data_IF_186630746104
#
_entry.id   IF_186630746104
#
_cell.length_a   1.000
_cell.length_b   1.000
_cell.length_c   1.000
_cell.angle_alpha   90.00
_cell.angle_beta   90.00
_cell.angle_gamma   90.00
#
_symmetry.space_group_name_H-M   'P 1'
#
loop_
_entity.id
_entity.type
_entity.pdbx_description
1 polymer ?
#
# COMPACT_ATOMS: atom_id res chain seq x y z
N UNK A 1 -4.85 -4.14 -18.25
CA UNK A 1 -4.10 -5.69 -18.47
C UNK A 1 -5.24 -6.34 -18.98
N UNK A 2 -4.58 -6.97 -20.10
CA UNK A 2 -5.63 -8.09 -20.71
C UNK A 2 -5.89 -9.26 -19.85
N UNK A 3 -7.24 -9.97 -19.77
CA UNK A 3 -7.42 -11.18 -19.13
C UNK A 3 -6.49 -12.40 -19.36
N UNK A 4 -5.75 -12.23 -20.69
CA UNK A 4 -4.99 -13.34 -21.02
C UNK A 4 -3.92 -13.72 -20.35
N UNK A 5 -3.20 -12.27 -19.77
CA UNK A 5 -2.09 -12.47 -19.12
C UNK A 5 -2.26 -12.95 -17.37
N UNK A 6 -3.42 -12.61 -17.07
CA UNK A 6 -3.30 -13.16 -15.89
C UNK A 6 -3.54 -14.65 -15.69
N UNK A 7 -4.26 -14.81 -16.73
CA UNK A 7 -4.65 -16.79 -16.68
C UNK A 7 -3.03 -17.34 -16.82
N UNK A 8 -2.22 -16.94 -17.20
CA UNK A 8 -1.32 -17.95 -16.97
C UNK A 8 -0.34 -17.79 -15.58
N UNK A 9 -0.63 -17.33 -14.85
CA UNK A 9 -0.23 -17.52 -13.21
C UNK A 9 -0.92 -18.12 -12.72
N UNK A 10 -2.20 -17.78 -12.76
CA UNK A 10 -3.41 -18.83 -12.34
C UNK A 10 -2.98 -20.51 -12.26
N UNK A 11 -2.92 -20.53 -13.91
CA UNK A 11 -2.78 -21.72 -14.38
C UNK A 11 -1.60 -22.75 -14.04
N UNK A 12 -0.44 -21.46 -13.66
CA UNK A 12 1.02 -22.09 -13.38
C UNK A 12 0.96 -22.33 -11.94
N UNK A 13 0.12 -21.89 -11.42
CA UNK A 13 -0.27 -22.22 -9.73
C UNK A 13 -0.83 -23.39 -9.36
N UNK A 14 -1.55 -23.81 -10.08
CA UNK A 14 -2.70 -25.26 -10.30
C UNK A 14 -2.02 -26.51 -10.94
N UNK A 15 -1.00 -26.03 -11.87
CA UNK A 15 -0.02 -27.26 -12.67
C UNK A 15 0.17 -28.10 -11.68
N UNK A 16 -0.25 -29.53 -12.42
CA UNK A 16 0.46 -30.61 -11.46
C UNK A 16 2.48 -31.29 -11.75
N UNK A 17 2.52 -29.91 -12.40
CA UNK A 17 4.37 -30.35 -12.23
C UNK A 17 5.02 -29.66 -11.11
N UNK A 18 4.26 -29.58 -10.10
CA UNK A 18 4.76 -28.82 -8.86
C UNK A 18 4.87 -29.67 -8.00
N UNK A 19 6.07 -30.00 -7.58
CA UNK A 19 6.62 -31.01 -6.26
C UNK A 19 6.49 -30.81 -5.03
N UNK A 20 5.63 -29.48 -5.39
CA UNK A 20 5.14 -28.98 -3.80
C UNK A 20 3.68 -27.64 -4.02
N UNK A 21 3.15 -27.63 -2.95
CA UNK A 21 2.42 -26.59 -3.01
C UNK A 21 3.04 -25.11 -3.57
N UNK A 22 2.19 -24.60 -4.36
CA UNK A 22 2.93 -23.35 -4.76
C UNK A 22 2.58 -21.75 -3.96
N UNK A 23 2.98 -20.82 -4.00
CA UNK A 23 2.32 -19.41 -2.94
C UNK A 23 1.79 -18.52 -4.40
N UNK A 24 0.61 -18.37 -4.97
CA UNK A 24 0.03 -17.65 -5.41
C UNK A 24 -0.07 -16.02 -4.56
N UNK A 25 0.57 -14.65 -5.28
CA UNK A 25 -0.10 -13.74 -5.07
C UNK A 25 -0.79 -12.96 -6.25
N UNK A 26 -1.70 -12.45 -5.40
CA UNK A 26 -2.55 -12.04 -6.98
C UNK A 26 -2.62 -10.37 -5.32
N UNK A 27 -1.96 -9.07 -6.55
CA UNK A 27 -1.60 -7.85 -5.99
C UNK A 27 -3.10 -6.88 -6.27
N UNK A 28 -3.62 -6.17 -5.56
CA UNK A 28 -4.44 -5.49 -5.77
C UNK A 28 -6.02 -6.00 -6.68
N UNK A 29 -6.14 -6.89 -5.78
CA UNK A 29 -7.81 -7.95 -6.22
C UNK A 29 -8.52 -6.53 -6.59
N UNK A 30 -8.70 -5.55 -5.79
CA UNK A 30 -10.01 -4.90 -5.94
C UNK A 30 -9.72 -4.03 -7.48
N UNK A 31 -9.06 -4.31 -8.16
CA UNK A 31 -9.19 -3.99 -9.28
C UNK A 31 -9.07 -4.87 -10.56
N UNK A 32 -9.96 -6.06 -9.96
CA UNK A 32 -9.87 -7.03 -10.91
C UNK A 32 -10.88 -6.78 -11.60
N UNK A 33 -11.52 -7.51 -13.24
CA UNK A 33 -12.49 -7.48 -13.61
C UNK A 33 -13.38 -8.69 -12.87
N UNK A 34 -14.66 -8.66 -13.75
CA UNK A 34 -15.58 -9.81 -13.38
C UNK A 34 -15.36 -11.05 -13.58
N UNK A 35 -14.34 -11.14 -14.78
CA UNK A 35 -14.42 -12.24 -15.02
C UNK A 35 -13.18 -13.00 -14.37
N UNK A 36 -11.94 -12.33 -13.41
CA UNK A 36 -11.00 -12.62 -13.18
C UNK A 36 -11.21 -13.06 -11.61
N UNK A 37 -12.44 -12.36 -11.02
CA UNK A 37 -13.30 -12.45 -10.13
C UNK A 37 -13.89 -14.07 -10.09
N UNK A 38 -14.79 -14.40 -11.27
CA UNK A 38 -15.41 -15.55 -11.35
C UNK A 38 -14.23 -16.84 -11.34
N UNK A 39 -13.21 -16.50 -12.11
CA UNK A 39 -12.18 -17.60 -11.81
C UNK A 39 -11.37 -17.81 -9.99
N UNK A 40 -11.52 -16.22 -9.73
CA UNK A 40 -10.99 -16.73 -8.15
C UNK A 40 -11.42 -17.54 -7.58
N UNK A 41 -13.09 -17.11 -7.75
CA UNK A 41 -13.93 -17.96 -7.00
C UNK A 41 -13.89 -19.29 -7.08
N UNK A 42 -13.85 -19.85 -8.20
CA UNK A 42 -13.55 -21.56 -8.84
C UNK A 42 -12.22 -21.86 -7.90
N UNK A 43 -11.27 -20.95 -7.78
CA UNK A 43 -9.80 -21.44 -7.68
C UNK A 43 -9.98 -21.70 -6.26
N UNK A 44 -10.65 -20.49 -5.06
CA UNK A 44 -10.76 -20.61 -3.63
C UNK A 44 -11.94 -21.50 -2.97
N UNK A 45 -12.85 -21.80 -4.08
CA UNK A 45 -13.71 -22.83 -3.75
C UNK A 45 -13.23 -24.27 -3.76
N UNK A 46 -12.32 -24.72 -4.84
CA UNK A 46 -12.49 -26.18 -5.39
C UNK A 46 -10.80 -26.25 -6.07
N UNK A 47 -10.36 -25.26 -5.92
CA UNK A 47 -8.91 -25.77 -6.04
C UNK A 47 -8.58 -25.85 -7.47
N UNK A 48 -9.41 -24.95 -8.68
CA UNK A 48 -9.52 -25.88 -10.20
C UNK A 48 -9.66 -24.22 -10.97
N UNK A 49 -9.34 -23.90 -12.42
CA UNK A 49 -9.74 -23.20 -13.03
C UNK A 49 -10.38 -24.08 -14.08
N UNK A 50 -11.29 -23.54 -14.66
CA UNK A 50 -11.73 -24.53 -16.07
C UNK A 50 -11.44 -23.24 -17.01
N UNK A 51 -10.75 -23.89 -18.44
CA UNK A 51 -10.58 -23.38 -19.52
C UNK A 51 -11.16 -23.74 -20.56
N UNK A 52 -11.93 -22.80 -21.48
CA UNK A 52 -13.10 -23.52 -22.54
C UNK A 52 -12.42 -24.67 -23.22
N UNK A 53 -11.62 -24.33 -23.39
CA UNK A 53 -10.83 -25.23 -25.20
C UNK A 53 -10.10 -26.43 -24.14
N UNK A 54 -9.61 -26.70 -23.21
CA UNK A 54 -9.06 -27.36 -22.36
C UNK A 54 -9.59 -28.10 -21.25
N UNK A 55 -10.59 -27.95 -20.80
CA UNK A 55 -11.61 -28.15 -19.53
C UNK A 55 -10.80 -28.16 -17.97
N UNK A 56 -11.40 -28.53 -17.32
CA UNK A 56 -11.41 -28.19 -15.89
C UNK A 56 -9.69 -28.54 -15.28
N UNK A 57 -8.70 -28.13 -14.84
CA UNK A 57 -7.96 -28.44 -14.72
C UNK A 57 -8.01 -28.00 -12.95
N UNK A 58 -7.29 -29.08 -12.55
CA UNK A 58 -7.38 -29.38 -10.89
C UNK A 58 -6.28 -29.54 -9.80
N UNK A 59 -6.15 -28.69 -8.92
CA UNK A 59 -4.69 -28.26 -8.41
C UNK A 59 -4.45 -29.94 -7.73
N UNK A 60 -3.06 -30.20 -7.98
CA UNK A 60 -2.79 -31.80 -7.25
C UNK A 60 -2.18 -31.62 -5.69
N UNK A 61 -1.60 -29.95 -5.72
CA UNK A 61 -1.12 -29.55 -4.55
C UNK A 61 -1.73 -28.14 -4.37
N UNK A 62 -2.62 -28.25 -3.35
CA UNK A 62 -3.87 -27.12 -2.68
C UNK A 62 -2.75 -25.76 -2.67
N UNK A 63 -2.59 -24.43 -3.55
CA UNK A 63 -2.02 -23.55 -3.26
C UNK A 63 -2.07 -22.61 -2.16
N UNK A 64 -1.29 -21.78 -1.65
CA UNK A 64 -1.47 -20.87 -0.86
C UNK A 64 -1.55 -19.59 -1.67
N UNK A 65 -2.89 -19.06 -1.18
CA UNK A 65 -3.28 -17.95 -1.83
C UNK A 65 -3.10 -16.86 -1.40
N UNK A 66 -2.67 -15.89 -1.64
CA UNK A 66 -2.41 -14.43 -0.85
C UNK A 66 -3.02 -13.57 -1.69
N UNK A 67 -4.05 -13.02 -1.57
CA UNK A 67 -4.43 -11.26 -2.23
C UNK A 67 -4.36 -10.41 -1.37
N UNK A 68 -4.15 -9.12 -2.16
CA UNK A 68 -4.20 -7.75 -1.21
C UNK A 68 -4.96 -6.68 -2.20
N UNK A 69 -5.25 -5.68 -1.29
CA UNK A 69 -6.51 -4.60 -1.61
C UNK A 69 -5.81 -3.81 -1.15
N UNK A 70 -5.83 -2.35 -1.82
CA UNK A 70 -5.80 -1.40 -1.86
C UNK A 70 -7.06 -0.87 -0.85
N UNK A 71 -8.53 -1.23 -1.18
CA UNK A 71 -9.69 -1.07 -0.75
C UNK A 71 -10.19 0.25 -1.79
N UNK A 72 -9.64 0.18 -3.20
CA UNK A 72 -9.75 1.30 -3.98
C UNK A 72 -11.79 1.03 -4.69
N UNK A 73 -12.13 -0.43 -4.82
CA UNK A 73 -12.85 -0.48 -4.96
C UNK A 73 -13.53 -1.95 -3.49
N UNK A 74 -15.03 -1.93 -3.14
CA UNK A 74 -15.54 -3.44 -2.34
C UNK A 74 -15.38 -4.89 -3.07
N UNK A 75 -14.08 -5.53 -2.35
CA UNK A 75 -14.23 -7.24 -3.32
C UNK A 75 -15.56 -7.50 -2.40
N UNK A 76 -16.16 -8.65 -3.89
CA UNK A 76 -17.21 -8.96 -3.57
C UNK A 76 -17.72 -10.14 -2.33
N UNK A 77 -18.07 -10.10 -1.54
CA UNK A 77 -18.60 -10.82 -0.61
C UNK A 77 -17.98 -12.55 -0.69
N UNK A 78 -18.97 -12.91 -1.90
CA UNK A 78 -17.96 -14.29 -2.57
C UNK A 78 -16.81 -14.73 -2.19
N UNK A 79 -16.04 -13.64 -2.46
CA UNK A 79 -14.77 -13.70 -2.32
C UNK A 79 -14.11 -13.72 -0.73
N UNK A 80 -14.67 -12.45 -0.42
CA UNK A 80 -14.38 -12.49 1.64
C UNK A 80 -14.33 -13.60 2.20
N UNK A 81 -15.64 -14.40 2.17
CA UNK A 81 -16.20 -15.41 2.87
C UNK A 81 -15.21 -16.67 2.86
N UNK A 82 -14.09 -16.70 1.42
CA UNK A 82 -12.96 -17.72 1.30
C UNK A 82 -11.68 -17.40 1.58
N UNK A 83 -11.34 -16.14 2.29
CA UNK A 83 -10.50 -15.84 2.69
C UNK A 83 -10.47 -15.59 4.35
N UNK A 84 -9.19 -15.97 4.88
CA UNK A 84 -8.50 -14.84 6.49
C UNK A 84 -8.92 -13.79 5.73
N UNK A 85 -9.01 -12.66 6.60
CA UNK A 85 -9.07 -11.46 6.50
C UNK A 85 -7.49 -10.65 7.60
N UNK A 86 -6.95 -10.20 6.96
CA UNK A 86 -6.01 -9.47 7.80
C UNK A 86 -5.80 -7.87 7.89
N UNK A 87 -5.93 -6.68 8.22
CA UNK A 87 -5.89 -5.79 8.42
C UNK A 87 -4.29 -5.23 7.90
N UNK A 88 -3.48 -4.30 7.48
CA UNK A 88 -2.49 -3.91 7.58
C UNK A 88 -2.64 -2.19 7.95
N UNK A 89 -2.96 -1.70 9.33
CA UNK A 89 -2.65 -0.36 9.07
C UNK A 89 -1.73 0.73 8.76
N UNK A 90 -1.69 1.51 8.75
CA UNK A 90 -0.47 2.31 9.22
C UNK A 90 0.96 2.31 9.73
N UNK A 91 1.71 1.95 10.01
CA UNK A 91 3.08 1.86 10.80
C UNK A 91 3.08 3.23 12.25
N UNK A 92 2.66 2.51 13.27
CA UNK A 92 3.11 3.92 14.64
C UNK A 92 4.27 4.60 14.29
N UNK A 93 4.86 5.29 15.14
CA UNK A 93 5.85 5.99 15.49
C UNK A 93 7.18 5.35 15.37
N UNK A 94 7.38 4.86 15.71
CA UNK A 94 9.01 3.49 16.29
C UNK A 94 8.61 2.95 14.97
N UNK A 95 7.92 2.29 14.54
CA UNK A 95 8.10 1.54 13.06
C UNK A 95 7.98 2.45 12.06
N UNK A 96 7.40 3.40 11.46
CA UNK A 96 7.58 4.34 10.47
C UNK A 96 9.11 4.67 10.37
N UNK A 97 9.14 5.46 11.86
CA UNK A 97 11.43 6.06 11.77
C UNK A 97 12.03 4.70 11.55
N UNK A 98 11.94 3.51 12.00
CA UNK A 98 13.10 2.42 11.96
C UNK A 98 13.26 2.31 9.93
N UNK A 99 11.39 2.77 9.57
CA UNK A 99 11.64 2.37 7.92
C UNK A 99 12.21 3.69 7.24
N UNK A 100 11.94 4.52 7.88
CA UNK A 100 12.59 6.08 6.50
C UNK A 100 14.23 5.42 7.33
N UNK A 101 14.70 5.10 7.90
CA UNK A 101 16.25 5.02 8.20
C UNK A 101 16.44 4.00 7.72
N UNK A 102 16.01 2.82 7.25
CA UNK A 102 16.37 1.48 6.60
C UNK A 102 15.83 2.13 5.52
N UNK A 103 15.34 2.95 4.90
CA UNK A 103 15.36 3.30 2.86
C UNK A 103 15.39 4.67 2.58
N UNK A 104 16.35 5.71 4.02
CA UNK A 104 16.90 6.94 3.59
C UNK A 104 17.65 6.76 4.70
N UNK A 105 18.71 6.64 4.56
CA UNK A 105 19.97 6.39 5.94
C UNK A 105 20.68 7.77 5.36
N UNK A 106 20.52 8.46 4.58
CA UNK A 106 21.06 10.12 4.43
C UNK A 106 20.61 10.57 5.13
N UNK A 107 18.95 10.56 5.23
CA UNK A 107 18.33 11.51 6.53
C UNK A 107 18.87 11.79 7.82
N UNK A 108 19.44 12.89 8.53
CA UNK A 108 19.68 12.97 9.79
C UNK A 108 18.82 12.88 10.69
N UNK A 109 19.25 12.30 11.95
CA UNK A 109 18.19 11.38 12.98
C UNK A 109 16.99 12.33 13.00
N UNK A 110 17.42 13.24 13.61
CA UNK A 110 17.09 14.52 14.03
C UNK A 110 15.60 14.91 12.83
N UNK A 111 15.94 15.11 11.46
CA UNK A 111 15.00 15.41 10.71
C UNK A 111 13.96 14.42 10.49
N UNK A 112 14.57 13.38 10.51
CA UNK A 112 13.49 11.64 10.21
C UNK A 112 12.89 12.05 10.90
N UNK A 113 12.94 11.85 12.52
CA UNK A 113 12.18 11.90 13.54
C UNK A 113 11.26 13.03 13.26
N UNK A 114 10.96 14.02 12.93
CA UNK A 114 10.41 15.62 12.41
C UNK A 114 9.30 14.77 11.68
N UNK A 115 10.10 14.56 10.42
CA UNK A 115 9.08 14.02 8.90
C UNK A 115 8.55 13.01 9.62
N UNK A 116 8.47 11.68 10.25
CA UNK A 116 7.51 10.66 11.27
C UNK A 116 6.52 11.60 11.92
N UNK A 117 6.89 12.83 12.94
CA UNK A 117 6.01 13.32 13.68
C UNK A 117 4.55 13.97 12.89
N UNK A 118 5.70 14.75 11.71
CA UNK A 118 4.61 15.28 11.16
C UNK A 118 3.35 14.53 9.88
N UNK A 119 4.02 13.56 9.40
CA UNK A 119 3.03 12.62 8.63
C UNK A 119 2.22 12.10 9.63
N UNK A 120 2.64 11.57 10.79
CA UNK A 120 1.56 11.10 12.18
C UNK A 120 0.76 11.84 12.53
N UNK A 121 0.96 13.18 12.46
CA UNK A 121 -0.01 14.26 12.68
C UNK A 121 -1.04 14.72 11.82
N UNK A 122 -0.54 14.49 10.60
CA UNK A 122 -1.13 15.04 9.11
C UNK A 122 -2.50 13.39 8.92
N UNK A 123 -2.30 12.39 9.86
CA UNK A 123 -2.71 11.43 9.59
C UNK A 123 -4.37 11.36 11.11
N UNK A 124 -3.63 12.08 11.63
CA UNK A 124 -4.88 12.78 12.68
C UNK A 124 -5.99 13.60 12.09
N UNK A 125 -5.89 14.03 11.03
CA UNK A 125 -6.51 15.33 10.47
C UNK A 125 -7.76 14.47 9.47
N UNK A 126 -8.64 14.70 9.28
CA UNK A 126 -9.39 14.60 7.75
C UNK A 126 -9.32 15.32 7.12
N UNK A 127 -8.23 14.04 6.08
CA UNK A 127 -7.91 13.93 4.87
C UNK A 127 -8.80 13.12 3.74
N UNK A 128 -9.01 13.49 2.24
CA UNK A 128 -9.45 12.97 1.23
C UNK A 128 -8.56 11.64 1.40
N UNK A 129 -7.28 11.76 1.43
CA UNK A 129 -6.32 10.56 1.31
C UNK A 129 -5.09 10.74 2.44
N UNK A 130 -5.13 10.35 3.35
CA UNK A 130 -3.94 9.92 4.03
C UNK A 130 -2.43 9.41 3.81
N UNK A 131 -1.07 10.29 3.86
CA UNK A 131 -0.37 9.69 3.31
C UNK A 131 0.10 8.61 3.49
N UNK A 132 0.53 7.75 3.15
CA UNK A 132 1.01 6.32 3.22
C UNK A 132 2.59 5.85 3.43
N UNK A 133 3.44 5.10 3.82
CA UNK A 133 4.99 4.93 4.12
C UNK A 133 5.40 5.44 2.65
N UNK A 134 4.98 5.08 1.45
CA UNK A 134 5.16 5.60 0.34
C UNK A 134 6.16 6.96 0.37
N UNK A 135 4.91 7.82 0.16
CA UNK A 135 5.00 9.55 0.12
C UNK A 135 5.41 9.66 1.47
N UNK A 136 5.67 9.37 2.65
CA UNK A 136 6.66 9.94 3.40
C UNK A 136 8.15 9.26 3.35
N UNK A 137 8.77 8.70 2.76
CA UNK A 137 9.62 8.11 2.03
C UNK A 137 10.08 9.40 0.79
N UNK A 138 9.21 9.75 0.14
CA UNK A 138 9.12 10.50 -0.90
C UNK A 138 9.47 11.76 -0.26
N UNK A 139 8.47 12.06 0.45
CA UNK A 139 9.09 13.45 0.85
C UNK A 139 10.20 13.90 2.05
N UNK A 140 10.59 12.92 2.57
CA UNK A 140 12.21 12.81 3.04
C UNK A 140 12.83 12.93 2.23
N UNK A 141 13.56 12.55 0.85
CA UNK A 141 13.83 12.46 -0.29
C UNK A 141 13.85 14.11 -0.24
N UNK A 142 12.62 14.68 -1.32
CA UNK A 142 12.52 15.77 -1.69
C UNK A 142 13.38 16.84 -0.48
N UNK A 143 12.66 16.98 0.76
CA UNK A 143 13.21 17.49 2.08
C UNK A 143 14.72 17.74 1.83
N UNK A 144 15.41 16.42 1.78
CA UNK A 144 17.01 16.40 1.70
C UNK A 144 17.64 17.22 0.65
N UNK A 145 17.07 17.18 -0.58
CA UNK A 145 16.97 17.55 -1.77
C UNK A 145 16.95 19.23 -1.80
N UNK A 146 15.82 19.52 -0.99
CA UNK A 146 16.25 21.23 -0.59
C UNK A 146 16.82 21.71 0.37
N UNK A 147 17.43 20.79 0.77
CA UNK A 147 18.92 21.33 2.12
C UNK A 147 18.35 21.18 3.25
N UNK A 148 17.01 21.06 3.56
CA UNK A 148 16.50 20.61 4.80
C UNK A 148 17.23 20.24 5.85
N UNK A 149 17.67 20.49 6.72
CA UNK A 149 18.37 20.01 8.18
C UNK A 149 17.39 19.90 9.39
N UNK A 150 16.68 21.12 9.66
CA UNK A 150 15.21 20.87 10.13
C UNK A 150 14.32 20.97 9.77
N UNK A 151 13.05 20.72 9.93
CA UNK A 151 11.79 20.63 9.92
C UNK A 151 11.23 22.33 9.88
N UNK A 152 10.67 23.06 9.08
CA UNK A 152 10.17 24.26 8.98
C UNK A 152 9.27 24.68 8.22
N UNK A 153 8.40 25.85 8.30
CA UNK A 153 7.33 25.86 7.61
C UNK A 153 6.92 25.93 6.13
N UNK A 154 8.26 26.91 6.14
CA UNK A 154 8.74 27.11 4.56
C UNK A 154 8.51 25.78 4.10
N UNK A 155 9.94 24.73 4.66
CA UNK A 155 10.27 23.81 3.54
C UNK A 155 9.11 22.67 3.51
N UNK A 156 8.09 22.75 4.64
CA UNK A 156 6.33 21.70 4.66
C UNK A 156 5.74 22.66 2.98
N UNK A 157 5.58 23.85 3.05
CA UNK A 157 4.74 24.93 2.31
C UNK A 157 4.94 24.35 0.92
N UNK A 158 6.59 24.31 0.89
CA UNK A 158 7.38 24.11 -0.29
C UNK A 158 6.88 22.98 -1.15
N UNK A 159 6.68 21.86 -0.37
CA UNK A 159 6.75 20.87 -0.53
C UNK A 159 5.40 19.68 -0.03
N UNK A 160 4.32 20.57 0.14
CA UNK A 160 3.14 19.61 0.49
C UNK A 160 2.75 18.70 -0.90
N UNK A 161 2.68 18.93 -1.78
CA UNK A 161 2.72 18.43 -2.92
C UNK A 161 3.07 17.25 -2.91
N UNK A 162 4.30 17.06 -2.29
CA UNK A 162 4.97 15.64 -2.31
C UNK A 162 4.53 14.33 -1.36
N UNK A 163 3.97 15.01 -0.23
CA UNK A 163 3.36 14.46 0.58
C UNK A 163 1.95 13.88 0.61
N UNK A 164 0.84 15.26 -0.16
CA UNK A 164 -0.22 14.88 -0.67
C UNK A 164 -1.24 15.60 -1.62
N UNK A 165 -1.75 14.67 -2.55
CA UNK A 165 -1.53 14.38 -3.54
C UNK A 165 -3.13 14.86 -4.14
N UNK A 166 -3.98 15.63 -3.37
CA UNK A 166 -4.94 16.06 -3.61
C UNK A 166 -5.05 17.65 -3.32
N UNK A 167 -5.45 18.06 -4.09
CA UNK A 167 -5.30 19.90 -4.14
C UNK A 167 -6.04 20.53 -2.93
N UNK A 168 -7.55 19.89 -2.30
CA UNK A 168 -8.38 20.06 -1.74
C UNK A 168 -6.99 19.88 0.34
N UNK A 169 -6.97 18.84 -0.10
CA UNK A 169 -5.59 18.45 1.56
C UNK A 169 -4.38 19.33 1.29
N UNK A 170 -4.00 19.29 0.29
CA UNK A 170 -2.79 20.55 0.30
C UNK A 170 -3.51 21.93 0.87
N UNK A 171 -4.81 22.32 0.76
CA UNK A 171 -5.35 23.44 0.74
C UNK A 171 -5.96 23.37 2.41
N UNK A 172 -6.14 22.57 2.81
CA UNK A 172 -6.63 22.29 4.40
C UNK A 172 -5.48 22.48 5.27
N UNK A 173 -4.27 22.15 4.61
CA UNK A 173 -3.27 21.92 5.47
C UNK A 173 -2.31 22.81 5.72
N UNK A 174 -2.31 23.57 4.79
CA UNK A 174 -1.60 24.84 4.12
C UNK A 174 -1.57 25.54 5.36
N UNK A 175 -0.61 26.74 5.54
CA UNK A 175 -0.97 27.99 6.84
C UNK A 175 -0.62 27.33 8.07
N UNK A 176 -2.11 27.68 9.32
CA UNK A 176 -2.12 27.75 10.48
C UNK A 176 -2.29 26.12 10.71
N UNK A 177 -2.53 24.77 10.14
CA UNK A 177 -2.12 23.96 10.12
C UNK A 177 -0.96 23.10 10.16
N UNK A 178 -0.17 23.28 9.10
CA UNK A 178 0.73 23.00 9.31
C UNK A 178 1.68 23.53 9.91
N UNK A 179 1.68 24.79 10.23
CA UNK A 179 2.80 25.67 11.54
C UNK A 179 2.56 24.86 12.64
N UNK A 180 1.43 24.53 12.99
CA UNK A 180 1.16 23.48 14.02
C UNK A 180 1.78 22.15 14.20
N UNK A 181 1.62 21.71 13.36
CA UNK A 181 2.21 20.35 12.61
C UNK A 181 3.79 20.45 13.14
N UNK A 182 4.33 21.37 12.41
CA UNK A 182 5.69 21.62 12.36
C UNK A 182 5.92 22.06 13.82
N UNK A 183 5.49 22.74 14.63
CA UNK A 183 5.26 23.15 16.40
C UNK A 183 5.51 21.84 17.56
N UNK A 184 4.39 21.06 16.90
CA UNK A 184 4.82 19.47 17.58
C UNK A 184 5.52 18.93 16.86
N UNK A 185 5.92 18.74 15.93
CA UNK A 185 7.10 17.62 15.44
C UNK A 185 8.28 18.27 15.75
N UNK A 186 8.76 19.50 15.90
CA UNK A 186 10.15 19.47 16.76
C UNK A 186 9.76 19.45 18.24
N UNK A 187 8.65 18.88 18.88
CA UNK A 187 8.83 19.06 20.17
C UNK A 187 9.02 17.45 20.60
N UNK A 188 8.53 16.65 19.53
CA UNK A 188 9.14 15.19 19.97
C UNK A 188 10.40 14.61 19.92
N UNK A 189 11.35 15.54 19.28
CA UNK A 189 12.51 15.08 19.20
C UNK A 189 13.41 15.07 20.02
#
# INVERSE_FOLDING_TARGET
MCSSDLKRPLLQAIDAAHERAPVLLIDEVDRADQELEAFLLELLSDFQVTVPEIGTIRAEHVPVVILTSNRTREIHDALKRRCLYHWIDFPNYDKEFRILQARVPEAPENLARQIVAFTQGLRGIDLFKPPGMAETLDWSRALLALGTVDLNEQAVDDSLGVILKYQEDVDSVRGDVAANLVGRALLQV
#
